data_IF_977114534175
#
_entry.id   IF_977114534175
#
_cell.length_a   1.000
_cell.length_b   1.000
_cell.length_c   1.000
_cell.angle_alpha   90.00
_cell.angle_beta   90.00
_cell.angle_gamma   90.00
#
_symmetry.space_group_name_H-M   'P 1'
#
loop_
_entity.id
_entity.type
_entity.pdbx_description
1 polymer ?
#
# COMPACT_ATOMS: atom_id res chain seq x y z
N UNK A 1 50.54 1.46 28.18
CA UNK A 1 49.14 0.97 28.37
C UNK A 1 48.95 0.22 27.54
N UNK A 2 48.16 -0.58 27.60
CA UNK A 2 47.61 -2.12 26.60
C UNK A 2 46.01 -1.52 26.01
N UNK A 3 45.49 -1.44 25.56
CA UNK A 3 44.17 -1.07 24.96
C UNK A 3 43.03 -2.26 25.36
N UNK A 4 42.41 -2.05 26.29
CA UNK A 4 41.66 -3.59 27.03
C UNK A 4 40.64 -3.41 26.24
N UNK A 5 40.11 -4.53 26.54
CA UNK A 5 38.42 -4.73 25.97
C UNK A 5 37.32 -3.65 26.01
N UNK A 6 37.50 -2.72 27.34
CA UNK A 6 36.51 -2.01 27.25
C UNK A 6 36.40 -0.92 26.18
N UNK A 7 37.57 -0.58 25.74
CA UNK A 7 37.26 0.43 24.53
C UNK A 7 36.63 -0.32 23.03
N UNK A 8 36.59 -1.23 22.62
CA UNK A 8 36.37 -2.06 21.77
C UNK A 8 34.87 -2.97 22.15
N UNK A 9 34.26 -2.62 23.31
CA UNK A 9 33.34 -3.58 23.45
C UNK A 9 31.84 -3.48 22.47
N UNK A 10 31.71 -2.40 22.05
CA UNK A 10 30.67 -2.59 20.87
C UNK A 10 30.85 -1.85 19.49
N UNK A 11 32.00 -1.43 18.83
CA UNK A 11 33.00 -0.99 17.99
C UNK A 11 33.39 -2.05 17.36
N UNK A 12 34.11 -3.44 17.69
CA UNK A 12 34.81 -4.41 16.98
C UNK A 12 34.43 -5.37 18.00
N UNK A 13 33.64 -6.64 17.59
CA UNK A 13 33.23 -7.69 18.31
C UNK A 13 33.47 -8.92 17.30
N UNK A 14 34.27 -9.81 17.85
CA UNK A 14 35.05 -11.07 17.07
C UNK A 14 33.50 -11.71 16.99
N UNK A 15 33.94 -12.73 15.96
CA UNK A 15 32.82 -13.48 15.29
C UNK A 15 31.84 -14.26 16.95
N UNK A 16 30.85 -14.62 16.57
CA UNK A 16 30.20 -15.04 17.67
C UNK A 16 30.69 -16.22 18.24
N UNK A 17 30.89 -16.94 19.47
CA UNK A 17 31.58 -18.14 19.91
C UNK A 17 30.46 -19.19 20.30
N UNK A 18 29.52 -18.62 20.59
CA UNK A 18 28.15 -19.95 20.95
C UNK A 18 27.14 -19.45 20.39
N UNK A 19 26.30 -19.39 20.36
CA UNK A 19 24.92 -19.22 19.44
C UNK A 19 25.39 -17.64 18.67
N UNK A 20 23.99 -18.08 17.69
CA UNK A 20 24.28 -16.75 16.53
C UNK A 20 23.19 -15.62 17.12
N UNK A 21 23.36 -14.38 17.26
CA UNK A 21 22.57 -13.67 17.92
C UNK A 21 21.20 -13.52 17.20
N UNK A 22 20.41 -12.79 17.54
CA UNK A 22 19.34 -12.41 16.59
C UNK A 22 19.67 -11.26 15.53
N UNK A 23 19.24 -11.46 14.68
CA UNK A 23 19.44 -10.17 13.99
C UNK A 23 19.52 -8.60 14.17
N UNK A 24 19.88 -7.39 14.40
CA UNK A 24 19.35 -6.51 14.78
C UNK A 24 18.60 -6.00 13.74
N UNK A 25 17.35 -5.44 14.30
CA UNK A 25 16.12 -5.06 13.43
C UNK A 25 16.36 -3.37 13.29
N UNK A 26 16.23 -3.28 11.91
CA UNK A 26 16.29 -1.98 11.41
C UNK A 26 15.02 -1.08 12.09
N UNK A 27 15.25 0.30 12.28
CA UNK A 27 13.96 1.05 12.92
C UNK A 27 13.02 0.68 12.57
N UNK A 28 12.75 0.96 11.07
CA UNK A 28 11.97 0.55 9.76
C UNK A 28 11.20 -0.42 9.89
N UNK A 29 11.89 -1.35 10.16
CA UNK A 29 11.27 -2.74 10.34
C UNK A 29 10.09 -2.96 12.18
N UNK A 30 11.15 -2.57 12.79
CA UNK A 30 10.49 -2.20 14.37
C UNK A 30 9.36 -1.23 14.60
N UNK A 31 9.33 0.07 14.05
CA UNK A 31 8.37 0.87 13.93
C UNK A 31 7.70 1.33 12.54
N UNK A 32 6.64 0.87 12.21
CA UNK A 32 5.55 1.33 10.96
C UNK A 32 5.62 3.14 10.99
N UNK A 33 5.54 3.39 12.14
CA UNK A 33 4.87 4.84 12.58
C UNK A 33 6.53 5.69 11.89
N UNK A 34 7.42 4.70 12.95
CA UNK A 34 9.15 5.86 12.06
C UNK A 34 9.23 5.34 10.28
N UNK A 35 8.76 4.45 9.89
CA UNK A 35 8.79 4.35 8.81
C UNK A 35 8.45 5.16 7.70
N UNK A 36 6.51 5.59 8.55
CA UNK A 36 5.86 6.29 7.66
C UNK A 36 6.15 7.76 7.70
N UNK A 37 6.88 8.76 9.22
CA UNK A 37 7.25 9.63 9.13
C UNK A 37 8.67 9.80 8.45
N UNK A 38 9.54 8.86 8.82
CA UNK A 38 10.83 9.79 8.47
C UNK A 38 11.20 8.87 6.62
N UNK A 39 10.61 8.09 5.98
CA UNK A 39 10.87 7.57 4.90
C UNK A 39 9.33 7.88 3.98
N UNK A 40 8.33 7.34 4.38
CA UNK A 40 7.42 6.83 3.49
C UNK A 40 6.55 8.02 2.84
N UNK A 41 6.33 8.96 3.61
CA UNK A 41 5.69 10.45 3.67
C UNK A 41 6.82 11.45 2.96
N UNK A 42 7.83 11.32 3.54
CA UNK A 42 8.58 12.37 3.11
C UNK A 42 9.14 12.20 1.67
N UNK A 43 9.47 10.66 1.34
CA UNK A 43 10.17 10.51 0.00
C UNK A 43 8.88 9.60 -0.78
N UNK A 44 7.97 9.53 -0.48
CA UNK A 44 6.76 8.64 -1.76
C UNK A 44 5.55 8.89 -1.39
N UNK A 45 5.23 10.20 -1.02
CA UNK A 45 3.73 10.83 -0.79
C UNK A 45 3.01 11.12 -2.55
N UNK A 46 4.06 11.31 -3.42
CA UNK A 46 3.75 11.42 -4.37
C UNK A 46 3.37 10.17 -5.17
N UNK A 47 3.71 8.84 -4.85
CA UNK A 47 3.15 7.63 -5.27
C UNK A 47 1.92 7.08 -4.40
N UNK A 48 1.47 7.62 -2.89
CA UNK A 48 0.80 7.44 -2.38
C UNK A 48 -0.25 8.69 -2.77
N UNK A 49 0.00 9.59 -3.29
CA UNK A 49 -1.07 10.35 -4.65
C UNK A 49 -1.35 10.12 -5.62
N UNK A 50 -0.58 9.44 -6.11
CA UNK A 50 -1.06 8.47 -7.58
C UNK A 50 -1.75 7.50 -7.40
N UNK A 51 -1.71 6.75 -6.62
CA UNK A 51 -2.90 6.26 -5.94
C UNK A 51 -3.90 6.50 -5.85
N UNK A 52 -3.98 7.40 -5.04
CA UNK A 52 -5.54 7.84 -4.68
C UNK A 52 -5.90 8.49 -5.80
N UNK A 53 -5.48 9.14 -6.37
CA UNK A 53 -5.80 9.89 -7.73
C UNK A 53 -6.06 8.78 -8.75
N UNK A 54 -5.74 7.44 -8.87
CA UNK A 54 -6.27 6.42 -9.76
C UNK A 54 -7.09 5.84 -8.81
N UNK A 55 -7.21 5.73 -7.99
CA UNK A 55 -8.70 5.30 -6.91
C UNK A 55 -9.69 5.71 -7.32
N UNK A 56 -9.87 7.41 -7.26
CA UNK A 56 -10.57 8.35 -7.52
C UNK A 56 -11.24 7.99 -9.02
N UNK A 57 -10.05 8.12 -10.04
CA UNK A 57 -10.23 7.98 -11.32
C UNK A 57 -11.65 7.38 -12.28
N UNK A 58 -10.91 5.49 -10.90
CA UNK A 58 -12.10 4.48 -11.41
C UNK A 58 -13.10 4.46 -11.01
N UNK A 59 -13.29 4.84 -9.75
CA UNK A 59 -14.22 5.10 -9.06
C UNK A 59 -15.77 6.13 -9.70
N UNK A 60 -15.11 7.33 -10.53
CA UNK A 60 -15.57 8.29 -11.55
C UNK A 60 -16.18 7.24 -12.55
N UNK A 61 -15.33 6.79 -13.27
CA UNK A 61 -15.69 5.64 -14.25
C UNK A 61 -16.47 4.39 -13.93
N UNK A 62 -16.57 4.00 -12.95
CA UNK A 62 -17.60 3.27 -12.14
C UNK A 62 -18.66 3.86 -12.07
N UNK A 63 -19.11 5.01 -11.62
CA UNK A 63 -20.30 6.25 -12.08
C UNK A 63 -20.78 6.42 -13.27
N UNK A 64 -19.92 6.72 -14.25
CA UNK A 64 -20.21 6.91 -15.63
C UNK A 64 -20.53 5.23 -16.44
N UNK A 65 -20.24 4.15 -15.79
CA UNK A 65 -20.82 3.43 -16.33
C UNK A 65 -22.10 2.72 -15.64
N UNK A 66 -22.19 2.97 -14.72
CA UNK A 66 -23.78 2.77 -13.96
C UNK A 66 -24.64 3.77 -14.64
N UNK A 67 -23.93 5.20 -14.63
CA UNK A 67 -25.22 6.08 -15.01
C UNK A 67 -25.49 5.79 -16.61
N UNK A 68 -24.47 5.06 -17.32
CA UNK A 68 -24.87 4.77 -18.75
C UNK A 68 -26.03 3.33 -18.71
N UNK A 69 -25.31 2.67 -17.80
CA UNK A 69 -26.70 1.82 -17.64
C UNK A 69 -28.35 1.98 -17.17
N UNK A 70 -27.89 2.96 -16.16
CA UNK A 70 -29.48 3.33 -15.98
C UNK A 70 -30.12 4.55 -16.76
N UNK A 71 -29.74 5.13 -17.63
CA UNK A 71 -29.76 5.27 -18.55
C UNK A 71 -30.87 4.91 -19.84
N UNK A 72 -29.92 3.60 -20.00
CA UNK A 72 -30.18 2.84 -21.17
C UNK A 72 -31.93 1.76 -20.62
N UNK A 73 -31.68 1.62 -19.47
CA UNK A 73 -32.93 0.91 -18.50
C UNK A 73 -33.79 1.91 -18.33
N UNK A 74 -33.45 3.28 -18.41
CA UNK A 74 -34.77 4.42 -18.35
C UNK A 74 -35.36 4.32 -19.86
N UNK A 75 -34.43 4.40 -20.73
CA UNK A 75 -35.03 4.55 -22.22
C UNK A 75 -35.69 3.13 -22.69
N UNK A 76 -35.67 2.08 -21.92
CA UNK A 76 -35.98 1.33 -22.82
C UNK A 76 -37.62 0.84 -21.96
N UNK A 77 -37.65 1.30 -20.88
CA UNK A 77 -38.87 1.14 -20.10
C UNK A 77 -39.54 2.49 -21.10
N UNK A 78 -38.97 3.64 -20.76
CA UNK A 78 -39.89 4.73 -21.81
C UNK A 78 -40.60 4.16 -22.88
N UNK A 79 -39.63 3.34 -23.83
CA UNK A 79 -40.35 2.67 -25.40
C UNK A 79 -40.90 1.34 -24.74
N UNK A 80 -41.24 1.10 -23.65
CA UNK A 80 -42.06 0.28 -23.28
C UNK A 80 -41.81 -1.36 -23.30
N UNK A 81 -40.21 -1.26 -23.46
CA UNK A 81 -39.21 -2.74 -24.13
C UNK A 81 -38.35 -3.27 -22.63
N UNK A 82 -38.46 -4.48 -22.29
CA UNK A 82 -37.81 -5.00 -21.74
C UNK A 82 -36.45 -4.59 -21.50
N UNK A 83 -35.72 -4.10 -20.36
CA UNK A 83 -34.34 -3.89 -20.41
C UNK A 83 -33.77 -4.57 -20.40
N UNK A 84 -33.75 -5.79 -20.01
CA UNK A 84 -32.86 -6.96 -20.49
C UNK A 84 -33.63 -8.15 -20.93
N UNK A 85 -32.93 -9.01 -22.09
CA UNK A 85 -33.28 -9.92 -22.59
C UNK A 85 -33.28 -11.53 -21.57
N UNK A 86 -34.47 -12.41 -21.95
CA UNK A 86 -34.25 -13.23 -21.36
C UNK A 86 -33.11 -14.46 -20.82
N UNK A 87 -32.92 -14.89 -19.82
CA UNK A 87 -31.60 -16.01 -19.25
C UNK A 87 -32.16 -16.85 -20.16
N UNK A 88 -31.01 -17.54 -20.37
CA UNK A 88 -30.76 -18.53 -21.39
C UNK A 88 -31.05 -19.78 -20.77
N UNK A 89 -32.08 -20.70 -20.29
CA UNK A 89 -31.93 -21.76 -19.37
C UNK A 89 -33.75 -22.25 -19.91
#
# INVERSE_FOLDING_TARGET
MTLGEAYLKDILRPPPTGFMPANVAHPYQTSFYTYATKKLIPKHWFLLAGFTFTITLYGALDGLRDAGKKKAYDEAVLAGKQPFTSGGH
#
